data_IF_534382207507
#
_entry.id   IF_534382207507
#
_cell.length_a   1.000
_cell.length_b   1.000
_cell.length_c   1.000
_cell.angle_alpha   90.00
_cell.angle_beta   90.00
_cell.angle_gamma   90.00
#
_symmetry.space_group_name_H-M   'P 1'
#
loop_
_entity.id
_entity.type
_entity.pdbx_description
1 polymer ?
#
# COMPACT_ATOMS: atom_id res chain seq x y z
N UNK A 1 -14.19 -11.07 -9.78
CA UNK A 1 -13.42 -10.75 -8.66
C UNK A 1 -13.34 -9.39 -8.80
N UNK A 2 -13.19 -8.69 -7.83
CA UNK A 2 -13.06 -7.17 -8.08
C UNK A 2 -11.28 -6.94 -8.56
N UNK A 3 -11.39 -5.90 -9.74
CA UNK A 3 -9.77 -5.15 -9.90
C UNK A 3 -9.68 -4.45 -8.87
N UNK A 4 -8.45 -4.48 -8.45
CA UNK A 4 -8.02 -3.46 -7.67
C UNK A 4 -8.26 -2.23 -8.59
N UNK A 5 -8.23 -0.69 -7.76
CA UNK A 5 -8.36 0.43 -8.43
C UNK A 5 -7.12 0.68 -8.98
N UNK A 6 -6.77 1.74 -9.68
CA UNK A 6 -5.30 1.64 -10.37
C UNK A 6 -4.63 2.36 -9.34
N UNK A 7 -3.47 2.43 -9.12
CA UNK A 7 -2.60 3.03 -8.10
C UNK A 7 -1.89 3.95 -9.08
N UNK A 8 -1.91 5.36 -8.99
CA UNK A 8 -1.29 6.72 -9.35
C UNK A 8 -0.72 7.30 -8.30
N UNK A 9 0.44 8.44 -8.24
CA UNK A 9 0.65 8.57 -7.10
C UNK A 9 -0.17 9.97 -6.70
N UNK A 10 -1.32 10.49 -7.68
CA UNK A 10 -2.25 10.88 -7.29
C UNK A 10 -3.36 11.23 -6.15
N UNK A 11 -3.88 11.34 -5.24
CA UNK A 11 -5.39 10.73 -4.48
C UNK A 11 -6.78 11.25 -5.41
N UNK A 12 -7.38 10.42 -5.34
CA UNK A 12 -8.89 10.42 -6.22
C UNK A 12 -9.62 11.85 -5.13
N UNK A 13 -10.48 12.57 -5.67
CA UNK A 13 -10.70 13.90 -5.24
C UNK A 13 -11.78 13.65 -4.53
N UNK A 14 -12.49 12.68 -4.31
CA UNK A 14 -13.63 12.01 -3.25
C UNK A 14 -13.01 11.86 -1.76
N UNK A 15 -11.14 11.40 -1.79
CA UNK A 15 -10.74 10.78 -0.77
C UNK A 15 -10.76 11.84 0.59
N UNK A 16 -10.60 11.82 1.81
CA UNK A 16 -11.25 13.10 3.12
C UNK A 16 -10.04 12.53 3.72
N UNK A 17 -8.39 13.02 3.98
CA UNK A 17 -7.58 12.83 4.61
C UNK A 17 -7.56 13.00 6.34
N UNK A 18 -9.16 13.23 6.27
CA UNK A 18 -9.43 14.08 7.64
C UNK A 18 -10.11 13.07 8.14
N UNK A 19 -10.98 12.26 7.57
CA UNK A 19 -11.71 11.20 8.11
C UNK A 19 -11.20 9.43 7.56
N UNK A 20 -9.93 9.40 6.82
CA UNK A 20 -9.75 8.01 6.31
C UNK A 20 -8.21 7.91 6.69
N UNK A 21 -8.02 7.29 6.31
CA UNK A 21 -6.43 6.56 6.64
C UNK A 21 -5.84 6.21 5.07
N UNK A 22 -4.89 7.04 4.59
CA UNK A 22 -4.74 6.59 3.69
C UNK A 22 -2.89 5.83 3.54
N UNK A 23 -2.79 4.51 3.61
CA UNK A 23 -1.39 3.79 3.38
C UNK A 23 -0.95 4.03 1.91
N UNK A 24 0.28 4.28 1.70
CA UNK A 24 0.62 4.84 0.26
C UNK A 24 2.05 4.37 0.24
N UNK A 25 2.42 4.52 -0.77
CA UNK A 25 3.94 4.90 -0.87
C UNK A 25 4.43 4.12 -2.29
N UNK A 26 5.84 4.07 -2.48
CA UNK A 26 6.79 3.32 -3.88
C UNK A 26 7.32 2.36 -3.78
N UNK A 27 6.84 0.93 -4.12
CA UNK A 27 8.08 -0.08 -4.29
C UNK A 27 8.92 -0.34 -5.17
N UNK A 28 10.10 0.26 -4.58
CA UNK A 28 11.18 0.12 -5.02
C UNK A 28 12.19 -0.93 -4.94
N UNK A 29 13.65 -0.89 -6.00
CA UNK A 29 14.81 -2.10 -5.65
C UNK A 29 15.41 -1.28 -6.46
N UNK A 30 16.94 -1.19 -5.46
CA UNK A 30 18.04 -0.77 -5.84
C UNK A 30 17.95 0.60 -6.59
N UNK A 31 16.62 1.86 -5.47
CA UNK A 31 16.07 2.85 -5.80
C UNK A 31 15.09 2.71 -7.58
N UNK A 32 15.38 2.05 -8.32
CA UNK A 32 14.62 1.56 -9.18
C UNK A 32 13.15 1.56 -8.94
N UNK A 33 12.04 2.14 -9.37
CA UNK A 33 10.26 1.42 -9.05
C UNK A 33 9.87 0.17 -9.69
N UNK A 34 9.56 -0.33 -8.71
CA UNK A 34 8.85 -2.48 -9.35
C UNK A 34 7.48 -1.81 -9.87
N UNK A 35 7.36 -1.94 -11.19
CA UNK A 35 5.69 -1.95 -11.41
C UNK A 35 5.52 -3.37 -11.56
N UNK A 36 4.20 -4.19 -11.05
CA UNK A 36 3.57 -4.94 -11.72
C UNK A 36 3.73 -5.72 -10.46
N UNK A 37 4.30 -5.11 -9.04
CA UNK A 37 4.61 -5.86 -7.90
C UNK A 37 3.38 -6.26 -7.41
N UNK A 38 3.18 -6.95 -6.61
CA UNK A 38 2.14 -7.52 -5.55
C UNK A 38 1.91 -7.22 -4.39
N UNK A 39 1.08 -6.36 -3.39
CA UNK A 39 1.36 -5.49 -2.08
C UNK A 39 -0.10 -5.86 -1.78
N UNK A 40 0.20 -6.69 -0.37
CA UNK A 40 -0.56 -7.04 0.54
C UNK A 40 -0.62 -6.80 1.66
N UNK A 41 -2.37 -6.28 2.12
CA UNK A 41 -2.41 -5.27 3.49
C UNK A 41 -2.42 -6.63 4.43
N UNK A 42 -1.91 -6.67 5.58
CA UNK A 42 -2.57 -7.92 6.22
C UNK A 42 -2.60 -6.66 7.67
N UNK A 43 -3.93 -7.60 8.21
CA UNK A 43 -4.21 -7.10 9.59
C UNK A 43 -3.16 -7.18 10.70
N UNK A 44 -3.37 -7.10 12.10
CA UNK A 44 -2.64 -7.09 13.19
C UNK A 44 -2.59 -8.83 13.58
N UNK A 45 -3.40 -9.34 12.94
CA UNK A 45 -3.18 -11.44 13.23
C UNK A 45 -2.60 -11.84 11.98
N UNK A 46 -2.18 -10.75 11.01
CA UNK A 46 -1.48 -11.73 10.06
C UNK A 46 -2.51 -11.90 8.84
N UNK A 47 -3.76 -11.77 8.70
CA UNK A 47 -4.48 -11.98 7.95
C UNK A 47 -4.74 -11.16 6.92
N UNK A 48 -4.96 -11.33 5.48
CA UNK A 48 -5.73 -10.95 4.28
C UNK A 48 -6.52 -9.80 4.39
N UNK A 49 -6.14 -8.79 4.08
CA UNK A 49 -7.41 -7.51 3.81
C UNK A 49 -7.49 -6.97 2.61
N UNK A 50 -6.39 -6.87 1.97
CA UNK A 50 -6.49 -6.28 0.41
C UNK A 50 -5.19 -6.37 -0.10
N UNK A 51 -5.37 -6.59 -1.26
CA UNK A 51 -4.18 -6.68 -2.27
C UNK A 51 -4.31 -5.61 -3.58
N UNK A 52 -3.23 -5.10 -3.51
CA UNK A 52 -3.32 -3.93 -4.88
C UNK A 52 -1.71 -4.36 -5.82
N UNK A 53 -1.79 -3.96 -7.06
CA UNK A 53 -0.58 -3.89 -7.92
C UNK A 53 -0.04 -3.00 -8.32
N UNK A 54 1.36 -2.66 -8.18
CA UNK A 54 1.62 -1.74 -8.77
C UNK A 54 1.90 -0.96 -9.63
N UNK A 55 1.52 0.22 -9.83
CA UNK A 55 1.70 0.81 -11.42
C UNK A 55 3.09 0.63 -11.96
N UNK A 56 3.09 1.96 -12.96
CA UNK A 56 4.16 1.82 -13.46
C UNK A 56 5.62 2.21 -12.71
N UNK A 57 5.22 3.15 -12.48
CA UNK A 57 5.78 3.85 -11.16
C UNK A 57 6.60 3.22 -9.87
N UNK A 58 5.90 2.12 -9.71
CA UNK A 58 6.28 1.61 -8.92
C UNK A 58 5.09 1.84 -7.55
N UNK A 59 3.98 2.37 -7.54
CA UNK A 59 2.75 2.89 -6.53
C UNK A 59 1.95 2.35 -5.96
N UNK A 60 1.59 2.28 -4.83
CA UNK A 60 0.31 1.81 -4.30
C UNK A 60 0.12 2.73 -3.54
N UNK A 61 -1.45 2.12 -2.80
CA UNK A 61 -2.38 2.95 -1.83
C UNK A 61 -3.38 1.88 -1.65
N UNK A 62 -3.70 2.23 -0.15
CA UNK A 62 -4.71 1.15 0.90
C UNK A 62 -5.34 2.75 1.33
N UNK A 63 -6.83 2.45 1.53
CA UNK A 63 -7.71 2.70 2.24
C UNK A 63 -7.41 1.74 3.28
N UNK A 64 -7.25 2.13 4.56
CA UNK A 64 -7.35 1.35 5.97
C UNK A 64 -7.97 2.32 7.25
N UNK A 65 -8.42 1.60 8.29
CA UNK A 65 -9.16 2.02 9.27
C UNK A 65 -7.44 1.97 10.04
N UNK A 66 -7.20 3.44 11.06
CA UNK A 66 -6.08 3.71 11.94
C UNK A 66 -5.89 1.70 12.56
N UNK A 67 -4.98 1.84 12.75
CA UNK A 67 -4.37 0.19 13.44
C UNK A 67 -3.15 -0.22 13.23
N UNK A 68 -2.40 -1.53 13.60
CA UNK A 68 -1.69 -1.58 13.10
C UNK A 68 -1.58 -2.96 11.62
N UNK A 69 -1.03 -2.59 10.63
CA UNK A 69 -0.93 -3.22 9.84
C UNK A 69 0.52 -4.00 9.30
N UNK A 70 0.55 -4.26 8.11
CA UNK A 70 1.92 -5.38 7.77
C UNK A 70 1.78 -5.22 6.43
N UNK A 71 2.66 -4.72 5.53
CA UNK A 71 2.28 -4.65 4.21
C UNK A 71 3.84 -5.88 4.22
N UNK A 72 2.91 -6.83 2.61
CA UNK A 72 3.76 -8.22 2.42
C UNK A 72 4.01 -7.83 0.70
N UNK A 73 5.33 -7.46 0.41
CA UNK A 73 5.59 -7.60 -1.38
C UNK A 73 6.08 -8.36 -1.39
N UNK A 74 5.37 -8.74 -3.25
CA UNK A 74 5.79 -9.98 -3.96
C UNK A 74 6.15 -9.44 -5.29
N UNK A 75 7.25 -9.51 -5.64
CA UNK A 75 7.90 -9.70 -7.07
C UNK A 75 8.69 -10.24 -7.51
N UNK A 76 9.37 -10.72 -9.12
CA UNK A 76 9.68 -11.42 -9.86
C UNK A 76 11.16 -11.45 -9.16
N UNK A 77 12.08 -10.77 -8.20
CA UNK A 77 12.78 -10.47 -7.38
C UNK A 77 12.95 -10.77 -6.19
N UNK A 78 11.65 -11.16 -5.46
CA UNK A 78 11.94 -11.69 -4.29
C UNK A 78 10.68 -10.94 -3.75
N UNK A 79 10.58 -10.55 -2.07
CA UNK A 79 9.36 -10.43 -1.58
C UNK A 79 10.53 -9.83 -0.23
N UNK A 80 9.28 -8.82 0.29
CA UNK A 80 9.49 -8.17 1.44
C UNK A 80 8.26 -7.67 2.16
N UNK A 81 8.43 -7.71 3.50
CA UNK A 81 7.51 -7.20 4.93
C UNK A 81 7.51 -5.90 5.25
N UNK A 82 6.77 -5.28 5.66
CA UNK A 82 6.94 -4.01 6.76
C UNK A 82 5.67 -3.69 7.71
N UNK A 83 6.02 -3.90 8.47
CA UNK A 83 5.02 -3.42 9.48
C UNK A 83 4.77 -1.96 9.84
N UNK A 84 3.46 -1.45 9.78
CA UNK A 84 2.93 0.28 9.99
C UNK A 84 2.08 0.31 10.97
N UNK A 85 2.36 1.07 11.35
CA UNK A 85 0.89 2.25 12.46
C UNK A 85 0.77 3.22 12.16
N UNK A 86 -0.60 2.97 12.13
CA UNK A 86 -1.51 4.04 11.38
C UNK A 86 -2.57 4.46 12.27
N UNK A 87 -2.07 5.29 13.11
CA UNK A 87 -3.00 5.76 14.36
C UNK A 87 -3.77 6.69 14.83
N UNK A 88 -3.73 7.82 13.50
CA UNK A 88 -4.82 8.58 13.27
C UNK A 88 -5.37 8.64 11.65
N UNK A 89 -6.02 9.20 11.18
CA UNK A 89 -6.41 9.51 10.25
C UNK A 89 -5.07 10.31 8.75
N UNK A 90 -5.51 10.06 8.11
CA UNK A 90 -4.45 11.28 7.22
C UNK A 90 -3.35 10.01 6.63
N UNK A 91 -2.68 10.50 5.76
CA UNK A 91 -1.64 9.96 4.78
C UNK A 91 -0.37 9.76 5.89
N UNK A 92 -0.27 8.17 5.80
CA UNK A 92 0.65 7.16 5.72
C UNK A 92 1.81 6.84 5.01
N UNK A 93 3.19 7.82 4.94
CA UNK A 93 4.14 7.01 3.72
C UNK A 93 4.91 5.98 4.09
N UNK A 94 4.61 4.98 2.94
CA UNK A 94 5.90 3.44 3.54
C UNK A 94 6.35 3.38 2.58
N UNK A 95 7.73 3.29 1.86
CA UNK A 95 8.34 3.17 1.35
C UNK A 95 8.87 2.06 1.45
N UNK A 96 8.96 1.27 0.18
CA UNK A 96 9.56 0.01 0.59
C UNK A 96 10.86 -0.68 -0.54
#
# INVERSE_FOLDING_TARGET
MCAAPPQTPTLPAHVDITKETVIYGVVSKDSTPVPAAYVRLLDASGEFTAEVVTSATGDYRFFARPGEWTLSVLHNSGSARQPVVASEPGLVEVPI
#
